data_IF_926598113952
#
_entry.id   IF_926598113952
#
_cell.length_a   1.000
_cell.length_b   1.000
_cell.length_c   1.000
_cell.angle_alpha   90.00
_cell.angle_beta   90.00
_cell.angle_gamma   90.00
#
_symmetry.space_group_name_H-M   'P 1'
#
loop_
_entity.id
_entity.type
_entity.pdbx_description
1 polymer ?
#
# COMPACT_ATOMS: atom_id res chain seq x y z
N UNK A 1 -6.81 21.40 14.25
CA UNK A 1 -6.38 22.07 13.22
C UNK A 1 -7.33 23.22 12.82
N UNK A 2 -7.48 24.38 12.67
CA UNK A 2 -8.34 25.16 12.46
C UNK A 2 -8.18 25.62 11.05
N UNK A 3 -9.21 24.46 9.89
CA UNK A 3 -9.40 25.02 9.01
C UNK A 3 -9.23 25.79 7.97
N UNK A 4 -9.52 27.27 8.60
CA UNK A 4 -9.22 28.70 8.11
C UNK A 4 -7.80 28.81 7.32
N UNK A 5 -7.12 28.49 8.49
CA UNK A 5 -5.53 28.84 7.89
C UNK A 5 -4.64 27.34 6.64
N UNK A 6 -6.14 26.76 6.56
CA UNK A 6 -5.29 25.36 5.58
C UNK A 6 -5.65 25.36 4.50
N UNK A 7 -6.67 25.81 4.03
CA UNK A 7 -7.90 25.78 2.78
C UNK A 7 -7.48 26.83 2.22
N UNK A 8 -7.16 26.79 0.70
CA UNK A 8 -7.03 28.17 -0.17
C UNK A 8 -9.07 28.25 -0.60
N UNK A 9 -9.38 26.83 -1.11
CA UNK A 9 -10.22 26.73 -2.13
C UNK A 9 -11.42 25.79 -1.57
N UNK A 10 -12.44 25.49 -1.71
CA UNK A 10 -13.65 24.42 -1.75
C UNK A 10 -14.23 25.04 -3.18
N UNK A 11 -14.27 23.75 -3.50
CA UNK A 11 -15.34 23.38 -4.86
C UNK A 11 -16.25 22.26 -4.77
N UNK A 12 -17.42 22.66 -4.73
CA UNK A 12 -18.85 21.49 -4.42
C UNK A 12 -19.46 21.37 -6.24
N UNK A 13 -19.09 19.76 -6.10
CA UNK A 13 -19.80 19.94 -7.48
C UNK A 13 -21.04 18.73 -7.16
N UNK A 14 -21.77 17.98 -8.09
CA UNK A 14 -23.19 17.89 -7.95
C UNK A 14 -23.09 16.27 -7.07
N UNK A 15 -21.50 15.64 -7.31
CA UNK A 15 -21.44 14.93 -6.64
C UNK A 15 -20.06 14.50 -5.81
N UNK A 16 -19.44 15.48 -5.85
CA UNK A 16 -18.03 15.38 -4.89
C UNK A 16 -17.78 17.32 -4.15
N UNK A 17 -16.83 17.11 -3.56
CA UNK A 17 -16.24 18.41 -2.70
C UNK A 17 -14.97 18.41 -3.45
N UNK A 18 -13.96 19.08 -3.78
CA UNK A 18 -12.52 19.24 -4.05
C UNK A 18 -12.27 20.65 -3.15
N UNK A 19 -11.14 20.06 -2.29
CA UNK A 19 -10.41 20.70 -1.39
C UNK A 19 -8.98 21.35 -1.67
N UNK A 20 -8.96 22.59 -2.36
CA UNK A 20 -7.27 23.00 -2.12
C UNK A 20 -6.86 23.54 -1.20
N UNK A 21 -5.42 22.82 -1.02
CA UNK A 21 -5.00 23.39 0.12
C UNK A 21 -3.97 24.60 0.01
N UNK A 22 -3.45 25.57 0.93
CA UNK A 22 -2.39 26.40 0.82
C UNK A 22 -1.37 25.94 0.82
N UNK A 23 -0.98 24.66 1.22
CA UNK A 23 0.29 24.42 1.38
C UNK A 23 -0.32 22.41 1.03
N UNK A 24 1.16 21.93 0.42
CA UNK A 24 1.46 20.03 0.14
C UNK A 24 1.47 19.73 2.01
N UNK A 25 2.33 20.18 2.76
CA UNK A 25 2.00 19.79 3.46
C UNK A 25 0.91 19.70 4.63
N UNK A 26 0.17 20.90 4.29
CA UNK A 26 -1.48 20.86 5.21
C UNK A 26 -2.18 19.53 4.18
N UNK A 27 -2.36 19.60 2.83
CA UNK A 27 -2.64 18.41 2.03
C UNK A 27 -2.13 17.13 2.56
N UNK A 28 -1.03 16.92 2.59
CA UNK A 28 -0.63 15.81 2.86
C UNK A 28 -1.21 15.07 4.77
N UNK A 29 -1.12 16.16 5.57
CA UNK A 29 -1.58 15.79 7.02
C UNK A 29 -2.58 15.80 6.57
N UNK A 30 -3.73 15.96 5.64
CA UNK A 30 -6.09 16.27 5.66
C UNK A 30 -5.22 14.27 4.91
N UNK A 31 -4.38 14.01 4.13
CA UNK A 31 -4.31 12.89 3.58
C UNK A 31 -4.22 11.52 4.43
N UNK A 32 -3.16 12.15 5.20
CA UNK A 32 -2.79 11.12 6.69
C UNK A 32 -3.98 10.93 7.39
N UNK A 33 -4.38 11.43 8.12
CA UNK A 33 -5.32 11.92 8.95
C UNK A 33 -6.83 11.70 8.97
N UNK A 34 -7.21 11.91 7.63
CA UNK A 34 -8.23 12.35 7.34
C UNK A 34 -9.11 13.02 7.59
N UNK A 35 -10.36 13.69 7.16
CA UNK A 35 -10.98 14.74 7.62
C UNK A 35 -12.39 14.12 8.49
N UNK A 36 -12.64 14.88 9.52
CA UNK A 36 -14.00 14.92 9.71
C UNK A 36 -14.86 15.98 9.61
N UNK A 37 -16.12 15.55 9.06
CA UNK A 37 -16.90 16.47 8.90
C UNK A 37 -18.65 16.14 9.99
N UNK A 38 -18.87 17.27 10.86
CA UNK A 38 -19.93 16.74 11.55
C UNK A 38 -19.56 15.52 12.56
N UNK A 39 -18.71 15.07 12.83
CA UNK A 39 -18.15 14.15 13.63
C UNK A 39 -17.91 12.59 12.44
N UNK A 40 -18.21 12.75 11.13
CA UNK A 40 -18.31 11.67 10.63
C UNK A 40 -16.93 11.77 9.86
N UNK A 41 -16.30 10.20 9.72
CA UNK A 41 -14.62 10.15 8.60
C UNK A 41 -15.50 10.04 6.99
N UNK A 42 -14.59 11.51 6.49
CA UNK A 42 -14.92 11.33 4.86
C UNK A 42 -13.39 10.87 4.58
N UNK A 43 -13.99 10.13 3.31
CA UNK A 43 -12.80 9.33 3.01
C UNK A 43 -11.97 10.75 1.74
N UNK A 44 -10.80 11.03 1.76
CA UNK A 44 -10.29 11.89 1.39
C UNK A 44 -9.30 11.04 -0.25
N UNK A 45 -9.81 11.19 -1.39
CA UNK A 45 -9.24 10.72 -2.35
C UNK A 45 -8.48 11.93 -3.15
N UNK A 46 -6.56 11.97 -3.02
CA UNK A 46 -5.87 12.55 -3.91
C UNK A 46 -5.91 12.52 -5.15
N UNK A 47 -6.31 13.80 -5.67
CA UNK A 47 -6.87 13.96 -7.19
C UNK A 47 -5.11 13.54 -7.71
N UNK A 48 -4.01 14.14 -7.21
CA UNK A 48 -2.56 13.48 -7.88
C UNK A 48 -2.01 12.43 -7.84
N UNK A 49 -2.82 11.72 -7.18
CA UNK A 49 -2.23 10.19 -7.18
C UNK A 49 -1.69 9.86 -6.22
N UNK A 50 -1.19 10.05 -5.58
CA UNK A 50 -0.05 10.19 -4.78
C UNK A 50 0.31 8.94 -3.73
N UNK A 51 -1.15 8.45 -3.20
CA UNK A 51 -1.84 7.51 -2.15
C UNK A 51 -1.30 6.15 -3.33
N UNK A 52 -0.29 5.51 -2.38
CA UNK A 52 0.11 3.61 -2.46
C UNK A 52 -0.57 2.77 -2.28
N UNK A 53 -1.61 2.25 -2.74
CA UNK A 53 -1.68 1.04 -1.82
C UNK A 53 -1.43 0.16 -1.76
N UNK A 54 -1.23 -1.01 -1.06
CA UNK A 54 -0.15 -1.64 -0.26
C UNK A 54 -0.90 -2.91 0.64
N UNK A 55 -0.85 -4.20 -0.31
CA UNK A 55 -1.65 -5.53 0.14
C UNK A 55 -0.06 -6.01 1.01
N UNK A 56 -0.19 -6.59 2.14
CA UNK A 56 0.70 -7.56 2.60
C UNK A 56 0.45 -9.01 2.71
N UNK A 57 0.83 -9.81 2.33
CA UNK A 57 0.70 -11.26 2.34
C UNK A 57 1.49 -12.28 3.36
N UNK A 58 1.30 -13.28 4.20
CA UNK A 58 1.65 -14.03 4.91
C UNK A 58 2.86 -13.92 5.83
N UNK A 59 1.74 -12.52 6.55
CA UNK A 59 1.74 -11.65 7.99
C UNK A 59 0.77 -12.94 8.82
N UNK A 60 1.82 -13.83 9.70
CA UNK A 60 0.87 -14.28 10.24
C UNK A 60 0.28 -13.03 11.43
N UNK A 61 -0.62 -13.89 12.15
CA UNK A 61 -1.93 -13.09 12.92
C UNK A 61 -1.45 -12.72 14.25
N UNK A 62 -0.23 -13.18 14.77
CA UNK A 62 0.59 -12.67 16.06
C UNK A 62 1.38 -11.59 15.44
N UNK A 63 1.40 -11.45 14.35
CA UNK A 63 2.30 -10.27 13.69
C UNK A 63 1.20 -8.75 13.67
N UNK A 64 1.29 -8.44 14.76
CA UNK A 64 0.61 -7.03 15.19
C UNK A 64 0.31 -5.91 14.47
N UNK A 65 -0.30 -4.89 14.35
CA UNK A 65 -0.67 -4.03 13.42
C UNK A 65 0.38 -2.94 13.51
N UNK A 66 1.24 -2.81 14.67
CA UNK A 66 1.28 -1.75 14.98
C UNK A 66 2.88 -1.48 14.58
N UNK A 67 3.74 -2.86 14.70
CA UNK A 67 4.23 -3.55 14.04
C UNK A 67 4.60 -3.56 12.61
N UNK A 68 3.66 -3.61 11.84
CA UNK A 68 3.34 -3.79 10.21
C UNK A 68 3.09 -1.92 9.98
N UNK A 69 3.04 -1.15 10.86
CA UNK A 69 2.73 -0.03 10.74
C UNK A 69 3.80 0.63 10.74
N UNK A 70 4.81 0.42 11.78
CA UNK A 70 5.89 1.21 12.13
C UNK A 70 7.20 0.93 11.09
N UNK A 71 7.16 -0.73 10.54
CA UNK A 71 8.07 -1.30 9.68
C UNK A 71 7.54 -0.12 8.15
N UNK A 72 6.15 -0.29 7.89
CA UNK A 72 5.92 0.73 6.96
C UNK A 72 5.94 1.86 6.08
N UNK A 73 6.24 2.83 7.79
CA UNK A 73 6.17 4.11 7.96
C UNK A 73 8.12 4.39 7.08
N UNK A 74 8.86 3.37 7.06
CA UNK A 74 9.91 3.62 6.81
C UNK A 74 9.97 4.23 4.87
N UNK A 75 8.91 3.60 4.33
CA UNK A 75 8.87 3.60 2.96
C UNK A 75 7.33 5.12 2.70
N UNK A 76 7.32 5.81 3.73
CA UNK A 76 6.25 7.05 3.54
C UNK A 76 5.66 6.89 4.70
N UNK A 77 4.82 7.79 4.10
CA UNK A 77 3.72 8.45 5.46
C UNK A 77 2.11 7.25 5.56
N UNK A 78 2.29 6.10 6.64
CA UNK A 78 1.41 5.31 6.39
C UNK A 78 -0.40 6.28 7.02
N UNK A 79 -1.29 5.91 5.93
CA UNK A 79 -2.57 6.77 6.44
C UNK A 79 -3.19 6.40 7.69
N UNK A 80 -3.82 7.21 8.49
CA UNK A 80 -4.70 6.63 9.63
C UNK A 80 -5.65 6.01 9.49
N UNK A 81 -5.50 4.79 10.04
CA UNK A 81 -6.89 4.34 9.84
C UNK A 81 -7.17 3.30 8.89
N UNK A 82 -5.90 3.65 7.85
CA UNK A 82 -6.25 2.53 7.55
C UNK A 82 -5.23 0.82 6.83
N UNK A 83 -4.69 0.57 8.16
CA UNK A 83 -4.18 -0.70 8.19
C UNK A 83 -5.36 -1.70 8.54
N UNK A 84 -6.02 -2.81 7.60
CA UNK A 84 -6.98 -2.99 7.86
C UNK A 84 -6.74 -4.71 7.06
N UNK A 85 -7.46 -5.56 8.48
CA UNK A 85 -7.06 -6.75 8.44
C UNK A 85 -7.56 -7.66 7.33
N UNK A 86 -7.41 -8.60 6.52
CA UNK A 86 -8.13 -9.84 5.58
C UNK A 86 -9.07 -10.54 5.57
N UNK A 87 -10.21 -10.60 5.48
CA UNK A 87 -10.87 -11.68 6.11
C UNK A 87 -10.73 -12.98 4.79
N UNK A 88 -11.40 -14.22 5.85
CA UNK A 88 -11.53 -15.10 4.59
C UNK A 88 -13.06 -14.69 4.04
N UNK A 89 -13.11 -15.30 2.86
CA UNK A 89 -14.47 -15.04 1.88
C UNK A 89 -15.68 -15.68 2.46
N UNK A 90 -16.67 -14.94 2.53
CA UNK A 90 -17.93 -15.14 3.36
C UNK A 90 -18.02 -15.17 4.75
N UNK A 91 -16.78 -15.19 5.20
CA UNK A 91 -16.47 -15.27 7.23
C UNK A 91 -16.26 -13.72 7.47
N UNK A 92 -16.54 -13.80 8.66
CA UNK A 92 -15.05 -12.60 9.69
C UNK A 92 -14.07 -12.93 10.27
N UNK A 93 -13.57 -14.29 9.76
CA UNK A 93 -12.77 -14.88 10.25
C UNK A 93 -11.35 -14.13 9.92
N UNK A 94 -10.63 -13.35 10.68
CA UNK A 94 -8.80 -12.48 10.01
C UNK A 94 -8.27 -13.66 9.46
N UNK A 95 -7.62 -13.20 8.32
CA UNK A 95 -6.60 -13.94 7.45
C UNK A 95 -5.14 -13.56 7.86
N UNK A 96 -4.40 -14.21 7.39
CA UNK A 96 -2.92 -13.08 7.34
C UNK A 96 -2.75 -12.58 6.17
N UNK A 97 -3.68 -11.64 5.74
CA UNK A 97 -3.58 -10.06 4.51
C UNK A 97 -3.73 -9.27 5.59
N UNK A 98 -2.52 -8.03 5.16
CA UNK A 98 -3.06 -6.73 5.45
C UNK A 98 -3.19 -5.57 4.54
N UNK A 99 -3.65 -4.48 4.59
CA UNK A 99 -3.80 -3.68 3.59
C UNK A 99 -4.10 -2.07 4.19
N UNK A 100 -2.67 -1.00 3.49
CA UNK A 100 -2.50 0.19 3.76
C UNK A 100 -2.16 1.22 2.80
N UNK A 101 -2.61 1.94 3.46
CA UNK A 101 -2.39 3.13 2.30
C UNK A 101 -1.29 3.97 2.71
N UNK A 102 0.20 4.55 1.70
CA UNK A 102 0.89 5.27 1.73
C UNK A 102 1.09 6.48 0.77
N UNK A 103 0.62 7.63 1.62
CA UNK A 103 1.47 8.83 0.99
C UNK A 103 2.87 9.34 1.02
N UNK A 104 3.33 9.81 0.29
CA UNK A 104 4.52 10.39 -0.69
C UNK A 104 5.53 8.69 -0.30
N UNK A 105 4.82 7.83 -0.91
CA UNK A 105 5.84 6.55 -0.84
C UNK A 105 6.87 6.27 -1.61
N UNK A 106 8.20 5.86 -1.33
CA UNK A 106 9.15 5.49 -1.87
C UNK A 106 9.16 5.04 -3.29
N UNK A 107 9.89 5.33 -4.52
CA UNK A 107 9.51 5.08 -5.84
C UNK A 107 9.27 3.38 -5.80
N UNK A 108 9.90 2.47 -5.12
CA UNK A 108 10.18 0.97 -5.48
C UNK A 108 9.87 0.52 -3.79
N UNK A 109 9.22 -0.42 -3.50
CA UNK A 109 8.66 -1.27 -2.26
C UNK A 109 9.53 -2.54 -2.77
N UNK A 110 10.28 -3.46 -1.53
CA UNK A 110 10.35 -4.43 -1.87
C UNK A 110 9.23 -5.25 -2.17
N UNK A 111 9.75 -6.27 -2.47
CA UNK A 111 8.62 -7.62 -3.23
C UNK A 111 8.43 -9.05 -1.65
N UNK A 112 9.58 -9.14 -1.10
CA UNK A 112 9.72 -9.71 0.39
C UNK A 112 10.39 -8.91 1.48
N UNK A 113 9.83 -8.89 2.68
CA UNK A 113 10.34 -8.15 3.76
C UNK A 113 10.52 -9.37 5.37
N UNK A 114 11.30 -9.13 6.25
CA UNK A 114 11.12 -9.50 7.51
C UNK A 114 10.87 -8.76 8.24
N UNK A 115 9.68 -8.38 8.88
CA UNK A 115 9.22 -8.07 10.06
C UNK A 115 9.27 -8.91 10.86
N UNK A 116 10.31 -8.39 11.88
CA UNK A 116 10.68 -9.33 13.32
C UNK A 116 11.02 -10.39 13.12
N UNK A 117 10.10 -11.93 13.13
CA UNK A 117 10.84 -12.73 12.46
C UNK A 117 9.89 -13.62 11.76
N UNK A 118 9.00 -12.96 10.76
CA UNK A 118 8.06 -13.53 9.67
C UNK A 118 8.44 -12.85 8.61
N UNK A 119 8.29 -13.94 7.60
CA UNK A 119 8.79 -13.19 5.98
C UNK A 119 7.17 -12.78 5.51
N UNK A 120 7.25 -11.57 5.18
CA UNK A 120 5.92 -11.35 4.19
C UNK A 120 6.58 -11.21 2.64
N UNK A 121 5.26 -11.16 1.86
CA UNK A 121 5.39 -10.55 0.77
C UNK A 121 4.78 -9.47 0.65
N UNK A 122 5.28 -8.21 -0.32
CA UNK A 122 4.68 -7.03 -0.03
C UNK A 122 4.14 -6.50 -1.66
N UNK A 123 3.24 -5.76 -2.23
CA UNK A 123 2.02 -5.70 -3.05
C UNK A 123 1.97 -4.22 -2.96
N UNK A 124 2.41 -3.60 -4.67
CA UNK A 124 1.72 -2.14 -4.73
C UNK A 124 0.97 -2.00 -5.50
N UNK A 125 0.17 -0.81 -5.91
CA UNK A 125 -0.01 -0.85 -7.08
C UNK A 125 0.52 0.42 -7.45
N UNK A 126 0.77 0.91 -8.59
CA UNK A 126 1.62 1.53 -9.77
C UNK A 126 2.81 0.88 -10.30
N UNK A 127 3.05 -0.37 -9.98
CA UNK A 127 3.83 -1.17 -10.13
C UNK A 127 5.01 -0.85 -9.07
N UNK A 128 4.70 -0.50 -8.04
CA UNK A 128 6.15 -0.08 -7.14
C UNK A 128 6.80 -1.24 -6.70
N UNK A 129 6.04 -2.09 -7.02
CA UNK A 129 6.72 -3.81 -6.60
C UNK A 129 7.34 -3.99 -8.04
N UNK A 130 8.66 -4.39 -7.59
CA UNK A 130 9.22 -4.91 -9.28
C UNK A 130 8.66 -6.21 -9.45
N UNK A 131 8.92 -6.51 -11.03
CA UNK A 131 8.28 -7.75 -11.34
C UNK A 131 9.46 -8.86 -10.74
N UNK A 132 8.57 -9.43 -9.57
CA UNK A 132 9.55 -11.01 -9.14
C UNK A 132 10.13 -11.75 -9.75
N UNK A 133 9.68 -11.94 -11.59
CA UNK A 133 10.44 -13.13 -12.46
C UNK A 133 11.56 -12.63 -12.93
N UNK A 134 11.52 -10.75 -13.29
CA UNK A 134 12.87 -10.25 -14.37
C UNK A 134 13.37 -8.94 -13.81
N UNK A 135 12.73 -8.44 -12.40
CA UNK A 135 13.14 -7.02 -11.65
C UNK A 135 12.30 -5.96 -12.42
N UNK A 136 12.02 -6.14 -13.46
CA UNK A 136 11.60 -4.64 -14.22
C UNK A 136 10.40 -4.35 -13.28
N UNK A 137 10.15 -3.18 -13.58
CA UNK A 137 8.92 -1.64 -12.76
C UNK A 137 8.09 -1.74 -14.33
N UNK A 138 8.16 -1.81 -15.14
CA UNK A 138 7.08 -1.49 -16.64
C UNK A 138 5.92 -2.57 -16.57
N UNK A 139 5.86 -3.54 -15.77
CA UNK A 139 4.60 -4.92 -15.90
C UNK A 139 4.68 -5.34 -14.23
N UNK A 140 3.51 -5.74 -13.89
CA UNK A 140 3.40 -7.15 -13.01
C UNK A 140 4.00 -7.85 -13.51
N UNK A 141 4.32 -9.28 -12.22
CA UNK A 141 4.63 -10.15 -12.69
C UNK A 141 3.92 -11.08 -13.37
N UNK A 142 2.59 -10.80 -13.55
CA UNK A 142 1.85 -12.22 -13.75
C UNK A 142 1.30 -11.26 -15.57
N UNK A 143 1.82 -10.53 -15.76
CA UNK A 143 1.87 -9.91 -17.10
C UNK A 143 3.69 -9.82 -17.73
N UNK A 144 4.37 -10.82 -16.95
CA UNK A 144 5.67 -10.61 -17.57
C UNK A 144 5.71 -11.27 -18.89
N UNK A 145 6.80 -10.41 -19.88
CA UNK A 145 7.25 -11.24 -20.85
C UNK A 145 7.89 -12.28 -21.04
N UNK A 146 8.42 -12.20 -20.26
CA UNK A 146 10.08 -13.27 -19.30
C UNK A 146 9.12 -14.69 -18.88
N UNK A 147 7.49 -14.39 -18.69
CA UNK A 147 6.66 -15.69 -17.85
C UNK A 147 7.24 -16.79 -18.58
N UNK A 148 7.68 -16.86 -19.84
CA UNK A 148 7.66 -18.32 -20.12
C UNK A 148 9.20 -19.11 -20.17
N UNK A 149 10.08 -17.77 -19.82
CA UNK A 149 11.35 -18.22 -19.30
C UNK A 149 11.34 -19.23 -18.38
N UNK A 150 11.90 -20.37 -18.15
CA UNK A 150 11.88 -21.49 -17.24
C UNK A 150 13.14 -20.86 -16.48
N UNK A 151 13.03 -20.12 -15.74
CA UNK A 151 13.66 -19.19 -14.92
C UNK A 151 13.91 -19.56 -13.10
N UNK A 152 14.41 -20.34 -12.33
CA UNK A 152 14.33 -21.32 -11.16
C UNK A 152 14.11 -19.19 -10.54
N UNK A 153 12.97 -18.77 -9.60
CA UNK A 153 12.39 -18.11 -9.20
C UNK A 153 13.61 -17.18 -7.57
N UNK A 154 13.80 -18.13 -7.49
CA UNK A 154 15.76 -17.69 -6.25
C UNK A 154 16.36 -17.95 -7.51
N UNK A 155 16.75 -18.45 -8.04
CA UNK A 155 18.41 -18.23 -8.21
C UNK A 155 18.52 -17.79 -9.64
N UNK A 156 17.71 -17.49 -10.32
CA UNK A 156 17.36 -17.33 -11.90
C UNK A 156 18.16 -18.14 -12.91
N UNK A 157 18.30 -19.30 -12.48
CA UNK A 157 18.88 -20.26 -13.89
C UNK A 157 17.81 -20.80 -14.35
N UNK A 158 17.97 -21.13 -15.26
CA UNK A 158 17.23 -22.24 -16.28
C UNK A 158 17.23 -23.35 -16.52
N UNK A 159 18.55 -24.05 -15.18
CA UNK A 159 18.55 -25.65 -15.67
C UNK A 159 17.40 -26.09 -14.10
N UNK A 160 16.77 -25.58 -13.54
CA UNK A 160 16.01 -25.82 -12.31
C UNK A 160 14.63 -24.93 -12.31
N UNK A 161 13.57 -25.55 -11.57
CA UNK A 161 12.73 -24.83 -10.46
C UNK A 161 12.76 -24.76 -9.27
N UNK A 162 12.45 -23.81 -8.87
CA UNK A 162 12.19 -23.72 -7.42
C UNK A 162 10.83 -24.44 -7.01
N UNK A 163 10.75 -25.28 -6.07
CA UNK A 163 9.81 -26.55 -5.76
C UNK A 163 8.96 -25.72 -4.58
N UNK A 164 7.58 -25.25 -5.06
CA UNK A 164 6.90 -24.26 -3.71
C UNK A 164 6.47 -25.81 -2.95
N UNK A 165 6.86 -25.38 -1.42
CA UNK A 165 6.96 -25.99 -0.65
C UNK A 165 5.50 -26.07 0.05
N UNK A 166 5.22 -27.30 -0.47
CA UNK A 166 3.73 -27.64 0.06
C UNK A 166 3.11 -27.06 1.12
#
# INVERSE_FOLDING_TARGET
MYLENAVSAIQITEDRCIVTCKDTDVKTSMLIRGLKVKNNHVQLVDVENTITNVTIKDAQYELGDNVIYTFMSQYGNVVDGSLLRGTIKGTGIENGSRYLSIVGCVPTLPNRATIGRFDVRIFANKNRTPCIRCNEKVHSSYKCPKKDATLCHICKDSDHQAERSQ
#
